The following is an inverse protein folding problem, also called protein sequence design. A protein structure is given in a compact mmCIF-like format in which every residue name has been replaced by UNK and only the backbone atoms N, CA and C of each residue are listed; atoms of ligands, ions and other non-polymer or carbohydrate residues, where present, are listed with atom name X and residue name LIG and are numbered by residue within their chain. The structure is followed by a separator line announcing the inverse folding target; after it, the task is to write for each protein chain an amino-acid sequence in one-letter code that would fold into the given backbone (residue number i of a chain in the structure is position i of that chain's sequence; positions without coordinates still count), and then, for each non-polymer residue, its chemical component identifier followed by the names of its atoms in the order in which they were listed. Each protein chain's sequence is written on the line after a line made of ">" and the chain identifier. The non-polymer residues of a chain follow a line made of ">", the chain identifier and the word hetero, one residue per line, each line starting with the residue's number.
data_IF_999019010093
#
_entry.id   IF_999019010093
#
_cell.length_a   1.000
_cell.length_b   1.000
_cell.length_c   1.000
_cell.angle_alpha   90.00
_cell.angle_beta   90.00
_cell.angle_gamma   90.00
#
_symmetry.space_group_name_H-M   'P 1'
#
loop_
_entity.id
_entity.type
_entity.pdbx_description
1 polymer ?
#
# COMPACT_ATOMS: atom_id res chain seq x y z
N UNK A 1 21.25 1.32 15.00
CA UNK A 1 20.87 1.62 14.91
C UNK A 1 20.57 1.88 13.97
N UNK A 2 20.28 1.78 13.85
CA UNK A 2 20.03 2.04 13.50
C UNK A 2 19.24 2.90 13.27
N UNK A 3 19.56 2.59 13.47
CA UNK A 3 18.64 3.28 13.33
C UNK A 3 18.80 4.60 12.13
N UNK A 4 19.49 4.51 12.26
CA UNK A 4 19.86 4.97 10.90
C UNK A 4 18.81 4.75 9.59
N UNK A 5 18.03 3.69 10.36
CA UNK A 5 18.02 3.53 8.92
C UNK A 5 17.32 4.11 8.93
N UNK A 6 16.20 3.71 8.28
CA UNK A 6 15.50 4.11 8.25
C UNK A 6 14.65 4.82 8.80
N UNK A 7 15.04 5.82 9.51
CA UNK A 7 13.97 6.84 10.17
C UNK A 7 14.30 7.88 8.91
N UNK A 8 12.76 8.32 8.53
CA UNK A 8 12.16 9.25 8.05
C UNK A 8 11.56 10.70 8.55
N UNK A 9 12.60 11.05 8.14
CA UNK A 9 12.21 12.70 9.49
C UNK A 9 10.86 13.28 8.81
N UNK A 10 10.40 14.43 9.36
CA UNK A 10 8.96 14.55 9.07
C UNK A 10 9.45 15.97 7.52
N UNK A 11 10.51 16.33 7.70
CA UNK A 11 10.78 16.76 5.82
C UNK A 11 10.81 16.12 5.11
N UNK A 12 11.35 14.71 5.53
CA UNK A 12 11.83 13.58 4.37
C UNK A 12 10.08 13.11 3.57
N UNK A 13 9.01 13.54 4.30
CA UNK A 13 7.95 12.29 4.04
C UNK A 13 7.43 12.61 2.47
N UNK A 14 7.73 13.76 1.95
CA UNK A 14 7.39 13.89 0.64
C UNK A 14 8.70 13.50 -0.40
N UNK A 15 9.70 12.97 -0.09
CA UNK A 15 10.38 12.70 -0.93
C UNK A 15 10.48 11.23 -0.68
N UNK A 16 9.85 10.61 0.55
CA UNK A 16 9.53 9.23 0.77
C UNK A 16 8.65 8.68 0.05
N UNK A 17 7.16 9.37 -0.17
CA UNK A 17 6.31 8.99 -0.99
C UNK A 17 6.31 9.28 -2.39
N UNK A 18 7.64 10.22 -2.88
CA UNK A 18 7.70 9.88 -4.39
C UNK A 18 8.54 8.46 -4.47
N UNK A 19 9.42 8.45 -3.54
CA UNK A 19 9.75 6.99 -3.68
C UNK A 19 8.94 5.65 -3.84
N UNK A 20 8.60 5.77 -2.85
CA UNK A 20 7.22 4.83 -2.73
C UNK A 20 6.45 4.38 -4.32
N UNK A 21 5.98 5.83 -4.71
CA UNK A 21 5.34 5.48 -5.89
C UNK A 21 6.34 5.33 -6.94
N UNK A 22 7.73 5.20 -7.01
CA UNK A 22 8.83 5.05 -8.24
C UNK A 22 8.62 3.85 -8.30
N UNK A 23 8.96 3.00 -6.96
CA UNK A 23 8.93 1.31 -6.70
C UNK A 23 7.94 0.66 -7.26
N UNK A 24 6.73 1.24 -6.56
CA UNK A 24 5.22 1.12 -7.45
C UNK A 24 5.62 0.54 -9.04
N UNK A 25 6.16 1.71 -9.73
CA UNK A 25 6.21 1.85 -10.75
C UNK A 25 7.22 1.05 -11.58
N UNK A 26 8.31 0.93 -10.99
CA UNK A 26 9.18 -0.26 -11.08
C UNK A 26 8.94 -1.81 -10.65
N UNK A 27 7.47 -1.79 -10.28
CA UNK A 27 7.32 -3.34 -10.34
C UNK A 27 7.89 -3.95 -9.19
N UNK A 28 8.13 -3.29 -7.64
CA UNK A 28 9.00 -3.88 -6.60
C UNK A 28 7.97 -2.94 -5.75
N UNK A 29 6.77 -3.71 -5.41
CA UNK A 29 5.70 -3.60 -4.41
C UNK A 29 6.18 -3.58 -2.99
N UNK A 30 7.16 -4.40 -3.09
CA UNK A 30 7.38 -5.25 -1.28
C UNK A 30 8.44 -3.56 -0.98
N UNK A 31 9.13 -2.94 -1.66
CA UNK A 31 10.31 -1.80 -1.30
C UNK A 31 9.31 -0.75 -0.75
N UNK A 32 8.18 -0.90 -1.96
CA UNK A 32 7.14 0.28 -1.54
C UNK A 32 6.54 0.37 -0.50
N UNK A 33 6.18 -1.10 0.10
CA UNK A 33 5.40 -1.63 0.80
C UNK A 33 6.18 -0.98 2.13
N UNK A 34 7.25 -1.35 2.09
CA UNK A 34 8.30 -1.19 3.39
C UNK A 34 8.12 0.69 3.57
N UNK A 35 8.20 1.36 2.72
CA UNK A 35 8.46 2.79 2.72
C UNK A 35 7.24 3.61 3.70
N UNK A 36 6.32 2.73 3.12
CA UNK A 36 4.75 3.72 2.98
C UNK A 36 4.21 2.76 4.81
N UNK A 37 5.32 1.94 5.40
CA UNK A 37 4.87 1.30 6.66
C UNK A 37 5.94 2.50 7.37
N UNK A 38 7.12 2.50 7.19
CA UNK A 38 8.16 3.80 7.92
C UNK A 38 7.50 4.78 8.05
N UNK A 39 6.93 5.45 6.59
CA UNK A 39 6.13 6.80 6.93
C UNK A 39 4.53 6.94 7.99
N UNK A 40 4.46 5.70 7.81
CA UNK A 40 2.96 5.86 8.97
C UNK A 40 3.06 5.69 10.30
N UNK A 41 4.50 5.08 10.13
CA UNK A 41 5.05 4.67 11.88
C UNK A 41 5.41 5.87 12.67
N UNK A 42 5.76 7.21 11.43
CA UNK A 42 6.25 8.44 11.74
C UNK A 42 5.15 9.32 11.95
N UNK A 43 3.73 9.14 11.09
CA UNK A 43 2.35 9.81 10.87
C UNK A 43 1.71 9.40 10.23
N UNK A 44 0.68 8.48 11.62
CA UNK A 44 0.20 7.68 11.00
C UNK A 44 -1.27 7.83 10.53
N UNK A 45 -1.69 9.19 10.27
CA UNK A 45 -2.71 10.01 9.82
C UNK A 45 -2.72 10.22 8.54
N UNK A 46 -1.07 9.66 7.90
CA UNK A 46 -0.94 10.35 5.99
C UNK A 46 -1.48 9.26 5.34
N UNK A 47 -2.65 10.07 4.46
CA UNK A 47 -3.40 9.44 3.56
C UNK A 47 -2.72 9.19 2.50
N UNK A 48 -2.28 9.86 1.66
CA UNK A 48 -1.11 9.57 0.85
C UNK A 48 -0.16 7.82 0.41
N UNK A 49 0.08 7.79 2.04
CA UNK A 49 1.05 6.41 2.39
C UNK A 49 0.15 5.77 2.85
N UNK A 50 -1.23 5.80 2.85
CA UNK A 50 -2.05 4.94 3.55
C UNK A 50 -2.80 4.20 2.30
N UNK A 51 -2.77 5.06 1.28
CA UNK A 51 -3.27 4.90 -0.49
C UNK A 51 -2.35 3.76 -0.80
N UNK A 52 -0.85 4.38 -0.56
CA UNK A 52 0.07 3.66 -1.63
C UNK A 52 0.25 2.27 -0.93
N UNK A 53 0.29 2.30 0.46
CA UNK A 53 0.19 1.06 1.33
C UNK A 53 -0.46 -0.07 1.13
N UNK A 54 -1.75 0.06 0.55
CA UNK A 54 -2.73 -0.84 0.14
C UNK A 54 -2.37 -1.01 -1.09
N UNK A 55 -2.47 -0.23 -2.52
CA UNK A 55 -1.89 -0.54 -3.58
C UNK A 55 -0.74 -1.36 -3.44
N UNK A 56 0.66 -1.28 -3.17
CA UNK A 56 1.78 -1.81 -2.73
C UNK A 56 1.05 -3.54 -2.94
N UNK A 57 0.64 -3.86 -1.64
CA UNK A 57 -0.13 -5.05 -1.40
C UNK A 57 -0.83 -5.67 -1.81
N UNK A 58 -1.72 -4.85 -2.94
CA UNK A 58 -2.90 -5.47 -3.91
C UNK A 58 -1.32 -6.29 -4.83
N UNK A 59 -0.46 -5.28 -5.82
CA UNK A 59 0.44 -5.25 -6.81
C UNK A 59 1.64 -6.91 -6.27
N UNK A 60 0.98 -7.06 -5.07
CA UNK A 60 1.57 -8.49 -4.53
C UNK A 60 0.77 -9.78 -4.30
N UNK A 61 -0.29 -9.84 -4.96
CA UNK A 61 -1.81 -10.43 -4.92
C UNK A 61 -1.52 -11.74 -6.15
N UNK A 62 -1.29 -12.59 -5.88
CA UNK A 62 -1.21 -14.37 -6.22
C UNK A 62 -2.24 -14.69 -6.60
N UNK A 63 -3.65 -14.25 -6.51
CA UNK A 63 -4.46 -15.29 -6.34
C UNK A 63 -5.09 -16.26 -5.48
N UNK A 64 -3.81 -16.87 -4.55
CA UNK A 64 -3.95 -18.06 -4.30
C UNK A 64 -3.89 -17.36 -2.36
N UNK A 65 -3.39 -18.75 -1.64
CA UNK A 65 -3.91 -18.53 -0.34
C UNK A 65 -3.10 -17.84 0.05
N UNK A 66 -2.57 -16.47 0.65
CA UNK A 66 -1.95 -15.85 1.46
C UNK A 66 -1.92 -14.63 0.96
N UNK A 67 -2.57 -14.62 0.20
CA UNK A 67 -2.88 -12.91 -0.59
C UNK A 67 -3.82 -12.16 0.30
N UNK A 68 -3.43 -10.71 0.79
CA UNK A 68 -3.46 -10.14 1.71
C UNK A 68 -4.81 -9.34 1.89
N UNK A 69 -6.29 -9.79 1.33
CA UNK A 69 -7.37 -8.85 1.09
C UNK A 69 -7.75 -8.28 2.20
N UNK A 70 -8.19 -8.82 3.83
CA UNK A 70 -8.48 -8.69 4.72
C UNK A 70 -7.63 -7.53 5.13
N UNK A 71 -6.42 -7.68 4.96
CA UNK A 71 -5.39 -6.39 5.98
C UNK A 71 -5.85 -5.04 4.66
N UNK A 72 -5.72 -5.38 3.06
CA UNK A 72 -5.86 -4.46 2.28
C UNK A 72 -7.13 -3.45 2.59
N UNK A 73 -8.12 -4.21 3.06
CA UNK A 73 -9.36 -3.79 2.90
C UNK A 73 -9.67 -3.03 4.57
N UNK A 74 -8.86 -3.49 5.38
CA UNK A 74 -8.73 -2.73 6.53
C UNK A 74 -7.67 -1.16 6.28
N UNK A 75 -7.23 -1.30 5.39
CA UNK A 75 -6.34 -0.28 5.06
C UNK A 75 -6.93 0.70 4.49
N UNK A 76 -7.79 0.47 3.70
CA UNK A 76 -8.67 1.49 2.43
C UNK A 76 -9.82 1.50 3.30
N UNK A 77 -10.47 0.73 4.33
CA UNK A 77 -11.45 1.63 5.14
C UNK A 77 -10.78 2.60 6.21
N UNK A 78 -9.75 2.84 6.26
CA UNK A 78 -9.55 3.67 7.00
C UNK A 78 -8.50 4.90 6.88
N UNK A 79 -8.75 5.17 5.71
CA UNK A 79 -9.25 6.55 4.45
C UNK A 79 -10.42 6.87 4.97
N UNK A 80 -9.72 8.71 5.31
CA UNK A 80 -11.01 9.12 6.09
C UNK A 80 -12.31 9.76 4.99
N UNK A 81 -11.52 10.14 3.67
CA UNK A 81 -12.69 10.39 2.89
C UNK A 81 -13.41 9.53 2.05
N UNK A 82 -14.81 9.49 2.48
CA UNK A 82 -16.12 8.65 1.72
C UNK A 82 -15.62 7.87 0.55
N UNK A 83 -15.22 9.09 -0.38
CA UNK A 83 -15.50 8.72 -1.93
C UNK A 83 -13.79 7.74 -2.10
N UNK A 84 -12.98 8.07 -1.23
CA UNK A 84 -11.23 7.20 -1.88
C UNK A 84 -11.93 6.04 -0.98
N UNK A 85 -13.09 6.05 0.26
CA UNK A 85 -12.74 4.17 0.84
C UNK A 85 -13.64 3.52 -0.27
N UNK A 86 -14.50 4.01 -0.61
CA UNK A 86 -15.36 3.25 -1.76
C UNK A 86 -14.58 3.34 -3.08
N UNK A 87 -13.89 3.92 -3.34
CA UNK A 87 -13.03 4.08 -4.84
C UNK A 87 -12.16 2.93 -4.58
N UNK A 88 -11.22 2.83 -3.45
CA UNK A 88 -9.92 1.99 -2.96
C UNK A 88 -10.55 0.63 -2.77
N UNK A 89 -12.11 0.28 -2.28
CA UNK A 89 -12.41 -1.30 -1.81
C UNK A 89 -13.00 -1.53 -2.96
N UNK A 90 -13.30 -0.52 -4.10
CA UNK A 90 -13.79 -1.26 -5.08
C UNK A 90 -12.77 -1.75 -6.16
N UNK A 91 -11.74 -1.03 -5.96
CA UNK A 91 -10.37 -1.12 -6.60
C UNK A 91 -9.70 -2.50 -6.11
N UNK A 92 -9.99 -2.70 -5.08
CA UNK A 92 -9.38 -4.07 -4.21
C UNK A 92 -9.80 -5.52 -4.97
N UNK A 93 -11.87 -5.20 -4.68
CA UNK A 93 -12.56 -6.17 -5.66
C UNK A 93 -11.65 -6.67 -6.83
N UNK A 94 -12.22 -5.78 -7.80
CA UNK A 94 -11.61 -5.66 -8.94
C UNK A 94 -10.58 -6.43 -8.87
N UNK A 95 -9.07 -5.65 -8.70
CA UNK A 95 -7.70 -6.80 -8.52
C UNK A 95 -7.83 -8.28 -7.92
N UNK A 96 -8.52 -7.93 -7.07
CA UNK A 96 -8.62 -9.32 -6.87
C UNK A 96 -9.17 -10.72 -7.68
N UNK A 97 -10.62 -9.88 -8.28
CA UNK A 97 -11.03 -10.96 -9.56
C UNK A 97 -9.99 -10.98 -10.63
N UNK A 98 -9.61 -10.23 -10.58
CA UNK A 98 -8.51 -10.09 -11.67
C UNK A 98 -7.32 -11.33 -11.68
N UNK A 99 -6.52 -11.15 -10.57
CA UNK A 99 -5.83 -12.44 -10.29
C UNK A 99 -6.50 -14.22 -9.78
N UNK A 100 -6.97 -13.73 -9.47
CA UNK A 100 -7.78 -15.05 -9.64
C UNK A 100 -8.44 -16.19 -10.68
N UNK A 101 -9.21 -14.89 -11.77
CA UNK A 101 -9.11 -15.33 -13.06
C UNK A 101 -7.82 -15.86 -13.67
N UNK A 102 -6.97 -15.26 -13.48
CA UNK A 102 -5.59 -15.67 -13.90
C UNK A 102 -4.97 -16.96 -13.70
N UNK A 103 -5.02 -17.35 -12.23
CA UNK A 103 -5.06 -17.93 -11.68
C UNK A 103 -5.81 -19.35 -11.63
N UNK A 104 -6.70 -19.36 -12.66
CA UNK A 104 -7.64 -19.94 -12.98
C UNK A 104 -8.72 -20.45 -12.34
N UNK A 105 -9.16 -19.60 -11.50
CA UNK A 105 -10.11 -19.98 -10.52
C UNK A 105 -11.70 -19.47 -11.09
#
# INVERSE_FOLDING_TARGET
>A
MDAQLKVISRAGIGEAIAKAELYRYLNEPEEAESICRDILALDSGNQLARRLLGLSITDQFTGYAGDRYGEVAEIFQGLRDAYERAYYTGLLYERRAKVQLRSGY
#
